data_IF_742565038236
#
_entry.id   IF_742565038236
#
_cell.length_a   1.000
_cell.length_b   1.000
_cell.length_c   1.000
_cell.angle_alpha   90.00
_cell.angle_beta   90.00
_cell.angle_gamma   90.00
#
_symmetry.space_group_name_H-M   'P 1'
#
loop_
_entity.id
_entity.type
_entity.pdbx_description
1 polymer ?
#
# COMPACT_ATOMS: atom_id res chain seq x y z
N UNK A 1 58.16 4.91 10.35
CA UNK A 1 57.02 5.13 9.51
C UNK A 1 55.80 4.06 9.05
N UNK A 2 54.56 3.98 9.66
CA UNK A 2 53.64 3.05 9.79
C UNK A 2 52.39 3.67 9.42
N UNK A 3 52.02 3.44 8.31
CA UNK A 3 50.49 3.50 7.15
C UNK A 3 49.68 3.31 8.43
N UNK A 4 48.97 4.56 8.85
CA UNK A 4 47.37 3.99 8.89
C UNK A 4 46.54 4.46 7.84
N UNK A 5 46.47 3.38 7.37
CA UNK A 5 45.14 3.01 6.28
C UNK A 5 43.54 3.00 7.04
N UNK A 6 42.89 3.82 7.19
CA UNK A 6 41.83 4.22 7.73
C UNK A 6 40.98 2.84 6.51
N UNK A 7 40.86 1.67 6.46
CA UNK A 7 39.83 0.96 5.93
C UNK A 7 38.83 1.54 6.98
N UNK A 8 37.58 2.27 6.13
CA UNK A 8 36.31 2.69 6.35
C UNK A 8 35.73 1.36 5.78
N UNK A 9 35.13 0.35 6.73
CA UNK A 9 34.77 -0.79 6.64
C UNK A 9 32.97 -0.28 6.32
N UNK A 10 33.32 -0.17 4.78
CA UNK A 10 31.98 -0.12 4.19
C UNK A 10 30.66 -0.97 4.78
N UNK A 11 29.69 -0.61 5.53
CA UNK A 11 28.62 -1.48 5.58
C UNK A 11 27.85 -1.69 4.47
N UNK A 12 28.53 -2.61 3.75
CA UNK A 12 27.72 -2.90 2.66
C UNK A 12 26.16 -3.31 2.34
N UNK A 13 25.92 -3.59 3.86
CA UNK A 13 24.20 -3.55 4.35
C UNK A 13 23.52 -2.47 4.48
N UNK A 14 23.99 -1.48 4.39
CA UNK A 14 23.57 0.13 4.23
C UNK A 14 23.20 0.33 3.32
N UNK A 15 23.89 0.35 2.31
CA UNK A 15 23.57 0.66 0.98
C UNK A 15 22.15 0.02 0.36
N UNK A 16 22.61 -1.42 0.57
CA UNK A 16 21.17 -1.93 0.24
C UNK A 16 20.69 -1.58 0.61
N UNK A 17 20.18 -2.13 2.35
CA UNK A 17 19.10 -1.03 2.75
C UNK A 17 17.99 -0.04 2.81
N UNK A 18 18.93 1.04 2.48
CA UNK A 18 18.68 2.43 2.30
C UNK A 18 17.92 2.50 1.11
N UNK A 19 18.48 1.73 -0.34
CA UNK A 19 17.99 1.19 -1.29
C UNK A 19 16.56 1.22 -1.14
N UNK A 20 16.25 -0.40 -0.11
CA UNK A 20 15.37 -1.28 -0.20
C UNK A 20 14.27 0.00 0.08
N UNK A 21 14.94 0.61 1.34
CA UNK A 21 13.06 1.63 1.63
C UNK A 21 13.07 2.62 1.39
N UNK A 22 13.84 3.05 0.50
CA UNK A 22 14.00 4.46 -0.60
C UNK A 22 12.42 3.76 -1.57
N UNK A 23 12.78 2.20 -2.25
CA UNK A 23 11.94 1.95 -3.10
C UNK A 23 10.85 1.78 -2.16
N UNK A 24 10.80 1.08 -1.26
CA UNK A 24 9.31 0.75 -0.57
C UNK A 24 8.84 2.65 -0.13
N UNK A 25 9.35 3.17 0.43
CA UNK A 25 8.20 4.70 0.47
C UNK A 25 8.19 4.93 -0.42
N UNK A 26 8.91 5.10 -2.20
CA UNK A 26 8.65 5.30 -3.38
C UNK A 26 7.25 4.95 -3.52
N UNK A 27 7.10 3.05 -3.50
CA UNK A 27 6.26 2.67 -3.84
C UNK A 27 4.83 2.79 -2.82
N UNK A 28 4.98 3.12 -1.52
CA UNK A 28 4.01 3.76 -0.50
C UNK A 28 3.21 4.68 -1.43
N UNK A 29 3.95 5.85 -1.72
CA UNK A 29 3.12 7.30 -1.50
C UNK A 29 2.64 7.21 -3.05
N UNK A 30 3.18 6.31 -4.32
CA UNK A 30 2.54 5.89 -5.79
C UNK A 30 1.76 5.63 -5.46
N UNK A 31 1.19 4.83 -4.27
CA UNK A 31 -0.29 3.83 -3.97
C UNK A 31 0.02 2.83 -4.97
N UNK A 32 1.48 2.49 -4.84
CA UNK A 32 1.71 0.24 -5.43
C UNK A 32 1.96 -0.09 -4.06
N UNK A 33 2.18 0.72 -2.81
CA UNK A 33 1.88 -0.22 -1.74
C UNK A 33 0.39 0.07 -0.53
N UNK A 34 -0.81 -1.16 -0.93
CA UNK A 34 -1.77 -0.70 -0.23
C UNK A 34 -1.93 -1.99 0.67
N UNK A 35 -2.00 -1.24 1.65
CA UNK A 35 -2.67 -2.25 2.91
C UNK A 35 -4.20 -2.87 3.25
N UNK A 36 -3.93 -3.59 3.97
CA UNK A 36 -5.69 -4.01 3.94
C UNK A 36 -6.39 -3.73 5.21
N UNK A 37 -5.49 -2.36 5.95
CA UNK A 37 -6.49 -1.56 6.77
C UNK A 37 -5.95 -0.37 6.81
N UNK A 38 -6.88 0.86 6.97
CA UNK A 38 -6.41 2.51 7.14
C UNK A 38 -5.54 2.61 8.16
N UNK A 39 -5.50 1.25 9.21
CA UNK A 39 -5.03 1.47 10.49
C UNK A 39 -2.99 1.20 10.59
N UNK A 40 -3.27 0.36 9.13
CA UNK A 40 -1.75 0.07 8.63
C UNK A 40 -1.14 1.11 8.13
N UNK A 41 -1.81 1.23 6.75
CA UNK A 41 -1.52 2.54 6.12
C UNK A 41 -1.00 4.04 7.07
N UNK A 42 -1.57 4.33 8.19
CA UNK A 42 -1.32 5.22 9.22
C UNK A 42 -0.20 5.10 10.09
N UNK A 43 -0.07 3.57 10.55
CA UNK A 43 1.00 3.29 10.78
C UNK A 43 2.65 3.60 9.93
N UNK A 44 2.51 3.32 8.43
CA UNK A 44 3.60 3.51 6.93
C UNK A 44 3.63 4.99 7.59
N UNK A 45 2.48 5.66 7.44
CA UNK A 45 2.30 6.98 7.55
C UNK A 45 3.15 7.88 8.22
N UNK A 46 2.87 7.17 9.89
CA UNK A 46 3.60 7.93 10.96
C UNK A 46 5.11 7.63 10.83
N UNK A 47 5.78 6.47 10.60
CA UNK A 47 7.43 5.95 10.26
C UNK A 47 7.42 7.41 8.98
N UNK A 48 7.03 7.61 7.85
CA UNK A 48 7.46 8.32 7.08
C UNK A 48 7.23 9.38 7.24
N UNK A 49 6.70 10.28 8.21
CA UNK A 49 6.12 11.55 8.60
C UNK A 49 7.27 11.97 9.72
N UNK A 50 8.03 10.65 10.51
CA UNK A 50 9.31 10.94 11.16
C UNK A 50 10.27 10.54 10.58
N UNK A 51 10.37 10.38 9.49
CA UNK A 51 11.99 10.36 8.11
C UNK A 51 11.59 11.67 8.12
N UNK A 52 10.98 11.91 7.46
CA UNK A 52 10.61 13.75 6.82
C UNK A 52 11.06 15.07 7.98
N UNK A 53 10.25 14.79 8.82
CA UNK A 53 10.36 15.66 9.75
C UNK A 53 11.18 15.46 11.47
N UNK A 54 11.74 14.14 11.40
CA UNK A 54 12.69 14.38 12.31
C UNK A 54 11.85 14.01 13.81
N UNK A 55 12.63 13.56 15.03
CA UNK A 55 11.84 13.37 16.10
C UNK A 55 11.55 14.84 17.19
N UNK A 56 10.30 14.90 17.66
CA UNK A 56 9.87 16.09 18.78
C UNK A 56 10.79 16.24 19.46
N UNK A 57 11.22 14.96 19.84
CA UNK A 57 12.73 15.71 21.23
C UNK A 57 14.19 16.18 21.04
N UNK A 58 14.55 16.56 20.15
CA UNK A 58 15.81 17.16 19.82
C UNK A 58 15.56 18.56 19.13
N UNK A 59 15.44 19.78 19.85
CA UNK A 59 15.77 20.74 20.39
C UNK A 59 15.75 22.13 19.06
N UNK A 60 15.80 21.86 17.58
CA UNK A 60 15.61 22.59 16.71
C UNK A 60 14.81 22.39 15.57
N UNK A 61 13.62 21.44 15.53
CA UNK A 61 12.89 20.96 14.64
C UNK A 61 11.34 21.66 14.94
N UNK A 62 10.61 22.19 14.14
CA UNK A 62 9.04 22.14 14.57
C UNK A 62 8.60 20.81 14.40
N UNK A 63 7.97 20.20 15.57
CA UNK A 63 7.24 19.08 15.42
C UNK A 63 6.01 19.35 14.37
N UNK A 64 6.40 17.93 13.63
CA UNK A 64 5.24 17.51 12.87
C UNK A 64 3.77 17.35 13.60
N UNK A 65 3.27 18.19 13.17
CA UNK A 65 1.38 18.11 14.06
C UNK A 65 0.49 17.87 12.79
N UNK A 66 0.25 16.41 12.67
CA UNK A 66 -0.64 16.46 11.18
C UNK A 66 -1.87 16.98 11.62
N UNK A 67 -2.55 17.67 10.38
CA UNK A 67 -3.99 18.27 10.54
C UNK A 67 -4.58 18.18 8.53
N UNK A 68 -5.52 18.04 7.95
CA UNK A 68 -5.84 17.89 6.66
C UNK A 68 -5.48 18.50 6.11
N UNK A 69 -4.80 19.50 6.45
CA UNK A 69 -3.91 20.27 5.22
C UNK A 69 -2.48 19.71 4.89
N UNK A 70 -2.02 19.21 5.97
CA UNK A 70 -0.55 19.11 5.55
C UNK A 70 -0.13 17.43 5.63
N UNK A 71 -1.37 16.67 4.95
CA UNK A 71 -1.18 15.02 4.45
C UNK A 71 -0.59 14.83 3.44
N UNK A 72 -0.43 15.64 2.33
CA UNK A 72 0.19 15.43 1.64
C UNK A 72 1.73 15.43 1.20
N UNK A 73 2.13 14.58 0.77
CA UNK A 73 3.43 13.69 1.21
C UNK A 73 3.64 12.85 1.83
N UNK A 74 3.31 12.60 2.76
CA UNK A 74 2.81 11.64 4.06
C UNK A 74 1.91 10.63 3.42
N UNK A 75 0.45 10.49 3.09
CA UNK A 75 -0.18 9.71 2.65
C UNK A 75 -0.11 9.78 0.72
N UNK A 76 -0.38 8.38 0.23
CA UNK A 76 -0.74 8.19 -1.04
C UNK A 76 -1.94 9.03 -1.55
N UNK A 77 -1.81 9.99 -3.09
CA UNK A 77 -3.38 10.71 -3.42
C UNK A 77 -3.96 9.84 -3.26
N UNK A 78 -4.33 9.01 -3.42
CA UNK A 78 -5.61 7.99 -3.74
C UNK A 78 -6.54 8.13 -2.61
N UNK A 79 -5.52 7.72 -1.71
CA UNK A 79 -6.68 7.80 -0.36
C UNK A 79 -6.80 9.56 0.16
N UNK A 80 -6.11 10.87 0.16
CA UNK A 80 -6.86 12.10 0.24
C UNK A 80 -7.39 12.02 -0.83
N UNK A 81 -7.62 11.79 -1.81
CA UNK A 81 -9.20 12.13 -2.56
C UNK A 81 -10.35 11.32 -2.41
N UNK A 82 -9.94 10.25 -1.43
CA UNK A 82 -11.52 9.14 -1.31
C UNK A 82 -11.64 9.00 0.23
N UNK A 83 -10.90 9.87 0.98
CA UNK A 83 -11.31 9.88 2.86
C UNK A 83 -11.02 10.90 3.21
N UNK A 84 -11.96 11.52 4.21
CA UNK A 84 -11.96 12.16 5.53
C UNK A 84 -10.48 12.80 5.70
N UNK A 85 -10.14 13.77 5.34
CA UNK A 85 -8.61 14.23 5.73
C UNK A 85 -8.48 14.67 7.33
N UNK A 86 -9.12 15.05 7.83
CA UNK A 86 -9.74 15.04 9.40
C UNK A 86 -9.12 13.66 10.04
N UNK A 87 -9.85 13.47 9.82
CA UNK A 87 -9.94 11.50 10.15
C UNK A 87 -8.33 10.59 9.65
N UNK A 88 -7.94 11.27 8.64
CA UNK A 88 -6.73 10.54 8.54
C UNK A 88 -5.87 11.30 9.12
N UNK A 89 -5.88 12.60 9.95
CA UNK A 89 -4.77 13.43 10.28
C UNK A 89 -4.95 12.37 11.98
N UNK A 90 -5.49 12.31 12.30
CA UNK A 90 -6.24 11.65 13.51
C UNK A 90 -5.53 10.47 13.93
N UNK A 91 -5.73 10.03 12.71
CA UNK A 91 -5.45 8.32 12.72
C UNK A 91 -3.35 8.36 12.72
N UNK A 92 -3.07 9.31 11.49
CA UNK A 92 -1.72 9.77 12.25
C UNK A 92 -1.24 10.26 13.16
N UNK A 93 -1.60 10.79 13.85
CA UNK A 93 -1.42 11.63 15.24
C UNK A 93 -1.32 9.97 16.14
N UNK A 94 -2.30 9.45 16.64
CA UNK A 94 -2.39 8.07 17.04
C UNK A 94 -1.58 7.06 16.53
N UNK A 95 -1.39 7.38 15.49
CA UNK A 95 0.22 6.24 15.10
C UNK A 95 1.57 6.52 15.26
N UNK A 96 1.68 8.20 15.29
CA UNK A 96 2.51 8.79 15.68
C UNK A 96 2.89 8.75 17.07
N UNK A 97 1.98 8.82 17.73
CA UNK A 97 2.62 8.34 19.13
C UNK A 97 2.64 7.32 19.86
N UNK A 98 2.71 6.01 19.48
CA UNK A 98 3.06 4.62 19.23
C UNK A 98 5.32 4.42 18.71
N UNK A 99 5.17 5.93 18.50
CA UNK A 99 6.68 6.11 17.67
C UNK A 99 7.49 6.42 18.06
N UNK A 100 6.93 7.18 19.34
CA UNK A 100 7.60 7.95 19.90
C UNK A 100 9.04 7.69 20.88
N UNK A 101 9.62 6.64 21.24
CA UNK A 101 10.04 6.44 22.06
C UNK A 101 11.22 5.32 21.17
N UNK A 102 10.59 4.61 19.94
CA UNK A 102 11.65 4.26 19.10
C UNK A 102 12.45 5.22 18.00
N UNK A 103 13.91 4.59 18.21
CA UNK A 103 14.77 5.06 17.34
C UNK A 103 14.52 4.99 16.10
N UNK A 104 14.95 5.38 14.53
CA UNK A 104 14.98 5.62 13.37
C UNK A 104 15.03 4.19 12.73
N UNK A 105 16.28 3.70 13.23
CA UNK A 105 16.96 2.02 12.54
C UNK A 105 15.21 1.16 12.80
N UNK A 106 15.01 1.07 13.76
CA UNK A 106 13.60 0.15 13.99
C UNK A 106 12.45 0.42 13.77
N UNK A 107 12.17 2.22 13.18
CA UNK A 107 11.19 2.46 12.22
C UNK A 107 11.13 2.02 10.99
N UNK A 108 12.61 2.28 10.42
CA UNK A 108 12.66 1.60 9.33
C UNK A 108 12.84 0.21 8.90
N UNK A 109 13.12 -0.25 10.17
CA UNK A 109 13.34 -2.39 9.42
C UNK A 109 11.22 -2.06 9.81
N UNK A 110 10.84 -1.91 10.36
CA UNK A 110 8.90 -1.95 10.48
C UNK A 110 8.54 -1.45 9.25
N UNK A 111 9.25 -0.65 9.05
CA UNK A 111 8.86 0.21 7.29
C UNK A 111 8.44 -0.64 6.44
N UNK A 112 9.75 -1.59 6.10
CA UNK A 112 10.08 -2.36 4.82
C UNK A 112 9.73 -3.84 5.52
N UNK A 113 9.15 -4.22 6.63
CA UNK A 113 8.48 -5.69 7.49
C UNK A 113 6.65 -5.54 7.03
N UNK A 114 6.56 -4.31 7.16
CA UNK A 114 4.91 -4.04 7.08
C UNK A 114 4.65 -4.30 5.24
N UNK A 115 5.63 -3.40 4.67
CA UNK A 115 5.76 -3.23 3.16
C UNK A 115 5.95 -4.31 2.66
N UNK A 116 6.48 -5.46 2.82
CA UNK A 116 7.05 -7.18 2.58
C UNK A 116 5.60 -7.62 3.19
N UNK A 117 5.15 -7.65 4.18
CA UNK A 117 4.51 -8.45 5.17
C UNK A 117 2.75 -8.19 4.29
N UNK A 118 2.52 -7.42 3.30
CA UNK A 118 1.46 -6.89 3.00
C UNK A 118 1.20 -7.99 1.39
N UNK A 119 -0.27 -8.36 1.75
CA UNK A 119 -0.36 -9.37 0.63
C UNK A 119 -0.48 -8.81 -1.16
N UNK A 120 -0.53 -7.71 -0.91
CA UNK A 120 -0.24 -6.67 -2.29
C UNK A 120 1.17 -6.09 -2.61
N UNK A 121 1.76 -6.49 -1.77
CA UNK A 121 3.64 -6.62 -2.53
C UNK A 121 3.67 -6.94 -3.98
N UNK A 122 4.39 -6.18 -4.77
CA UNK A 122 4.85 -6.37 -5.92
C UNK A 122 3.27 -6.72 -6.88
N UNK A 123 2.24 -5.99 -6.56
CA UNK A 123 1.02 -5.68 -7.28
C UNK A 123 0.82 -5.03 -8.36
N UNK A 124 0.49 -5.34 -9.55
CA UNK A 124 0.10 -3.95 -10.39
C UNK A 124 -0.91 -3.54 -10.51
N UNK A 125 -1.36 -2.66 -10.00
CA UNK A 125 -2.71 -1.83 -9.90
C UNK A 125 -3.63 -1.54 -10.97
N UNK A 126 -4.67 -1.14 -11.26
CA UNK A 126 -5.76 -1.10 -12.37
C UNK A 126 -6.95 -0.18 -11.29
N UNK A 127 -7.08 0.95 -12.11
CA UNK A 127 -8.47 1.63 -11.68
C UNK A 127 -9.66 0.88 -12.44
N UNK A 128 -10.34 0.51 -11.52
CA UNK A 128 -12.10 -0.15 -12.13
C UNK A 128 -13.07 0.17 -11.17
N UNK A 129 -13.91 0.30 -11.97
CA UNK A 129 -15.25 0.10 -11.49
C UNK A 129 -16.07 -1.52 -10.88
N UNK A 130 -16.04 -1.36 -9.66
CA UNK A 130 -16.47 -2.87 -9.52
C UNK A 130 -17.92 -2.86 -8.75
N UNK A 131 -18.37 -4.06 -9.51
CA UNK A 131 -19.81 -3.89 -9.22
C UNK A 131 -20.27 -5.42 -9.03
N UNK A 132 -20.66 -5.95 -7.64
CA UNK A 132 -21.07 -7.33 -6.95
C UNK A 132 -22.26 -7.00 -6.18
N UNK A 133 -22.94 -8.23 -6.65
CA UNK A 133 -24.34 -8.56 -5.44
C UNK A 133 -24.56 -8.43 -3.89
N UNK A 134 -23.09 -8.60 -3.47
CA UNK A 134 -22.88 -9.06 -2.22
C UNK A 134 -22.86 -7.62 -1.25
N UNK A 135 -24.39 -6.65 -1.00
CA UNK A 135 -24.65 -6.30 -0.47
C UNK A 135 -22.93 -5.13 0.61
N UNK A 136 -22.89 -6.26 1.66
CA UNK A 136 -21.74 -5.62 2.72
C UNK A 136 -20.04 -5.90 2.26
N UNK A 137 -19.92 -5.75 0.88
CA UNK A 137 -18.50 -5.27 -0.01
C UNK A 137 -18.87 -3.74 -0.76
N UNK A 138 -20.29 -3.85 -1.38
CA UNK A 138 -20.70 -2.63 -2.15
C UNK A 138 -19.87 -2.63 -3.16
N UNK A 139 -20.68 -1.39 -4.10
CA UNK A 139 -19.95 -1.11 -5.05
C UNK A 139 -19.28 0.13 -5.56
N UNK A 140 -18.63 0.58 -6.62
CA UNK A 140 -17.84 1.32 -6.87
C UNK A 140 -16.33 1.22 -7.58
N UNK A 141 -15.67 2.52 -7.30
CA UNK A 141 -14.23 2.49 -7.81
C UNK A 141 -13.48 1.93 -6.87
N UNK A 142 -12.41 0.81 -7.38
CA UNK A 142 -11.86 0.74 -7.03
C UNK A 142 -10.28 0.30 -7.60
N UNK A 143 -9.09 0.08 -6.44
CA UNK A 143 -8.17 -0.24 -6.77
C UNK A 143 -8.28 -2.11 -7.32
N UNK A 144 -7.77 -2.55 -8.08
CA UNK A 144 -7.55 -4.04 -8.59
C UNK A 144 -6.08 -4.39 -8.98
N UNK A 145 -5.67 -5.19 -8.25
CA UNK A 145 -3.81 -5.54 -8.45
C UNK A 145 -3.71 -6.84 -8.62
N UNK A 146 -3.04 -7.16 -9.23
CA UNK A 146 -2.72 -8.77 -9.29
C UNK A 146 -0.98 -9.06 -9.26
N UNK A 147 -0.41 -9.94 -8.00
CA UNK A 147 0.92 -10.52 -8.37
C UNK A 147 0.55 -11.95 -7.94
N UNK A 148 1.59 -13.02 -7.69
CA UNK A 148 1.88 -14.19 -7.46
C UNK A 148 1.03 -14.74 -6.41
N UNK A 149 0.52 -14.02 -5.36
CA UNK A 149 -0.49 -13.82 -4.53
C UNK A 149 -1.66 -13.96 -5.07
N UNK A 150 -2.53 -13.41 -5.78
CA UNK A 150 -3.51 -13.28 -6.79
C UNK A 150 -4.23 -12.24 -6.95
N UNK A 151 -5.23 -11.97 -7.04
CA UNK A 151 -6.49 -10.95 -7.07
C UNK A 151 -6.48 -10.00 -6.32
N UNK A 152 -6.44 -8.86 -5.96
CA UNK A 152 -6.63 -8.02 -5.08
C UNK A 152 -7.87 -6.88 -5.39
N UNK A 153 -8.92 -6.85 -4.59
CA UNK A 153 -10.20 -5.53 -4.97
C UNK A 153 -10.03 -4.73 -3.97
N UNK A 154 -9.48 -3.78 -4.04
CA UNK A 154 -9.45 -2.12 -2.47
C UNK A 154 -10.75 -1.55 -3.21
N UNK A 155 -12.04 -1.44 -2.86
CA UNK A 155 -12.36 -0.36 -3.51
C UNK A 155 -12.15 1.39 -2.49
N UNK A 156 -11.38 2.01 -3.30
CA UNK A 156 -11.45 3.23 -2.93
C UNK A 156 -11.98 4.09 -1.19
N UNK A 157 -13.13 3.95 -1.61
CA UNK A 157 -14.33 4.75 -0.61
C UNK A 157 -14.49 3.96 0.47
N UNK A 158 -15.13 2.86 0.39
CA UNK A 158 -14.98 1.51 2.26
C UNK A 158 -13.90 1.45 2.20
N UNK A 159 -13.11 1.53 1.68
CA UNK A 159 -11.85 0.44 2.31
C UNK A 159 -12.01 -1.12 2.28
N UNK A 160 -12.93 -1.60 1.55
CA UNK A 160 -13.11 -3.33 1.58
C UNK A 160 -12.70 -3.59 0.94
N UNK A 161 -11.83 -4.66 1.10
CA UNK A 161 -10.42 -5.38 0.49
C UNK A 161 -10.51 -7.26 0.56
N UNK A 162 -10.79 -7.30 -0.44
CA UNK A 162 -10.25 -9.00 -1.17
C UNK A 162 -9.76 -9.33 -1.68
N UNK A 163 -9.02 -10.18 -1.11
CA UNK A 163 -7.64 -11.08 -1.19
C UNK A 163 -8.09 -12.42 -2.18
N UNK A 164 -8.07 -12.88 -3.44
CA UNK A 164 -8.35 -13.89 -4.33
C UNK A 164 -7.67 -14.59 -4.44
N UNK A 165 -6.97 -15.90 -3.77
CA UNK A 165 -6.19 -16.98 -4.97
C UNK A 165 -6.30 -17.41 -5.74
N UNK A 166 -5.42 -17.55 -6.78
CA UNK A 166 -5.98 -17.99 -8.20
C UNK A 166 -6.70 -19.08 -8.57
N UNK A 167 -6.97 -20.33 -7.65
CA UNK A 167 -7.59 -21.26 -7.37
C UNK A 167 -9.04 -21.04 -6.43
N UNK A 168 -9.30 -19.28 -6.31
CA UNK A 168 -10.37 -18.92 -5.29
C UNK A 168 -11.60 -18.96 -6.47
N UNK A 169 -11.05 -18.08 -7.69
CA UNK A 169 -12.33 -17.66 -8.77
C UNK A 169 -11.76 -18.37 -10.09
N UNK A 170 -12.18 -18.05 -11.16
CA UNK A 170 -12.50 -17.77 -12.18
C UNK A 170 -12.71 -16.51 -12.77
N UNK A 171 -11.97 -16.00 -13.92
CA UNK A 171 -12.01 -14.97 -14.85
C UNK A 171 -12.37 -15.06 -15.98
N UNK A 172 -13.67 -14.73 -16.03
CA UNK A 172 -14.30 -14.61 -17.55
C UNK A 172 -14.43 -13.52 -18.28
N UNK A 173 -13.71 -13.52 -19.11
CA UNK A 173 -13.06 -11.98 -20.04
C UNK A 173 -14.82 -11.97 -21.07
N UNK A 174 -15.64 -10.95 -21.08
CA UNK A 174 -17.24 -10.79 -21.55
C UNK A 174 -16.57 -9.95 -23.01
N UNK A 175 -15.71 -8.57 -22.75
CA UNK A 175 -15.14 -8.49 -23.56
C UNK A 175 -13.83 -7.28 -23.52
N UNK A 176 -13.42 -6.01 -24.51
CA UNK A 176 -12.32 -5.63 -23.84
C UNK A 176 -12.33 -4.60 -22.75
N UNK A 177 -13.43 -4.22 -22.21
CA UNK A 177 -13.24 -3.34 -20.85
C UNK A 177 -14.03 -4.67 -19.72
N UNK A 178 -14.67 -5.79 -19.39
CA UNK A 178 -15.53 -5.92 -18.54
C UNK A 178 -14.60 -7.18 -18.78
N UNK A 179 -14.40 -7.43 -17.53
CA UNK A 179 -14.11 -8.59 -16.84
C UNK A 179 -14.82 -8.92 -15.66
N UNK A 180 -15.22 -10.43 -15.71
CA UNK A 180 -16.23 -11.23 -14.25
C UNK A 180 -15.32 -11.78 -13.69
N UNK A 181 -15.00 -11.76 -12.40
CA UNK A 181 -14.83 -12.37 -11.26
C UNK A 181 -15.53 -13.60 -10.64
N UNK A 182 -15.49 -15.04 -11.38
CA UNK A 182 -16.67 -15.96 -10.56
C UNK A 182 -15.61 -16.18 -9.47
N UNK A 183 -16.14 -15.98 -8.01
CA UNK A 183 -15.49 -16.66 -6.64
C UNK A 183 -16.75 -17.53 -5.93
N UNK A 184 -17.64 -17.87 -6.32
CA UNK A 184 -19.30 -17.92 -6.26
C UNK A 184 -18.89 -19.62 -5.06
N UNK A 185 -17.92 -20.61 -5.96
CA UNK A 185 -17.93 -21.97 -5.46
C UNK A 185 -16.75 -21.99 -3.83
N UNK A 186 -15.86 -20.56 -4.15
CA UNK A 186 -15.35 -21.07 -2.91
C UNK A 186 -15.54 -19.71 -1.69
N UNK A 187 -16.33 -18.75 -1.79
CA UNK A 187 -16.75 -17.63 -1.20
C UNK A 187 -17.99 -16.91 -1.45
N UNK A 188 -18.28 -17.39 -2.21
CA UNK A 188 -20.06 -17.11 -2.82
C UNK A 188 -19.39 -15.58 -2.71
N UNK A 189 -19.00 -15.25 -3.95
CA UNK A 189 -18.95 -13.62 -4.60
C UNK A 189 -18.45 -14.01 -5.90
N UNK A 190 -19.00 -12.95 -6.66
CA UNK A 190 -19.14 -12.68 -8.38
C UNK A 190 -19.14 -10.56 -7.79
N UNK A 191 -17.88 -10.57 -8.80
CA UNK A 191 -17.45 -9.36 -9.42
C UNK A 191 -17.53 -9.15 -10.98
N UNK A 192 -18.53 -8.12 -10.76
CA UNK A 192 -18.13 -7.58 -12.59
C UNK A 192 -17.54 -6.79 -12.52
N UNK A 193 -16.38 -6.11 -13.19
CA UNK A 193 -15.06 -5.15 -13.22
C UNK A 193 -15.55 -4.54 -14.70
N UNK A 194 -15.11 -3.53 -14.74
CA UNK A 194 -15.20 -2.50 -15.98
C UNK A 194 -14.28 -1.07 -15.46
N UNK A 195 -13.21 -1.14 -16.83
CA UNK A 195 -12.30 -0.41 -17.02
C UNK A 195 -11.51 -0.20 -18.54
N UNK A 196 -11.34 0.89 -19.11
CA UNK A 196 -10.59 0.95 -20.19
C UNK A 196 -9.38 0.21 -20.00
N UNK A 197 -8.40 0.04 -19.11
CA UNK A 197 -7.00 -1.02 -19.17
C UNK A 197 -7.43 -2.29 -18.57
N UNK A 198 -8.79 -2.79 -19.09
CA UNK A 198 -8.67 -4.40 -18.61
C UNK A 198 -8.08 -5.07 -19.66
N UNK A 199 -7.39 -5.17 -20.70
CA UNK A 199 -6.09 -5.30 -21.62
C UNK A 199 -5.45 -5.87 -21.19
N UNK A 200 -5.18 -5.00 -19.78
CA UNK A 200 -3.71 -5.30 -19.16
C UNK A 200 -3.79 -6.64 -18.14
N UNK A 201 -5.15 -6.27 -17.28
CA UNK A 201 -5.47 -7.28 -16.31
C UNK A 201 -5.72 -8.44 -16.86
N UNK A 202 -6.55 -8.56 -18.25
CA UNK A 202 -6.71 -9.84 -18.76
C UNK A 202 -5.46 -10.71 -19.35
N UNK A 203 -4.26 -9.58 -20.03
CA UNK A 203 -2.99 -10.36 -20.40
C UNK A 203 -2.14 -10.60 -19.14
N UNK A 204 -2.64 -10.03 -17.57
CA UNK A 204 -1.71 -10.81 -16.75
C UNK A 204 -2.24 -11.93 -16.25
N UNK A 205 -4.45 -11.52 -16.19
CA UNK A 205 -4.38 -13.15 -15.41
C UNK A 205 -4.74 -14.48 -16.50
N UNK A 206 -4.65 -14.51 -17.23
CA UNK A 206 -4.30 -15.41 -18.50
C UNK A 206 -2.56 -16.22 -18.24
N UNK A 207 -1.76 -15.38 -17.84
CA UNK A 207 -0.89 -15.93 -17.52
C UNK A 207 -0.56 -17.50 -16.22
N UNK A 208 -1.29 -16.85 -15.29
CA UNK A 208 -1.29 -17.23 -14.15
C UNK A 208 -2.85 -18.41 -14.37
N UNK A 209 -3.67 -18.52 -14.88
CA UNK A 209 -4.87 -18.98 -14.80
C UNK A 209 -4.99 -20.19 -16.23
N UNK A 210 -4.35 -19.62 -17.20
CA UNK A 210 -4.21 -20.61 -18.76
C UNK A 210 -3.56 -21.69 -18.27
#
# INVERSE_FOLDING_TARGET
>A
MTENRFLQKVDHNKFGRDTLLDEAINAYLHGLLIAGSKEEMAKMAAILARKMHGNSGNGNGMEYKPSAKNLANIYPQYMLDNHDRTKLADRLKIAMKKNETRNDRQLEDDFLSISRGLMTYGASFFEVDVFTTKKNFGNGQALVGVNDHGLHIILKKAWNVKNLRFDEFAAIFRDSKTIEIDAQRSRDLHFIMVSTQMKFLKGILQKFQG
#
